data_IF_213205667189
#
_entry.id   IF_213205667189
#
_cell.length_a   1.000
_cell.length_b   1.000
_cell.length_c   1.000
_cell.angle_alpha   90.00
_cell.angle_beta   90.00
_cell.angle_gamma   90.00
#
_symmetry.space_group_name_H-M   'P 1'
#
loop_
_entity.id
_entity.type
_entity.pdbx_description
1 polymer ?
#
# COMPACT_ATOMS: atom_id res chain seq x y z
N UNK A 1 -24.98 -5.03 -4.06
CA UNK A 1 -23.99 -3.87 -4.86
C UNK A 1 -23.84 -3.25 -3.22
N UNK A 2 -22.12 -3.01 -3.55
CA UNK A 2 -21.73 -2.29 -2.16
C UNK A 2 -21.09 -0.87 -2.63
N UNK A 3 -20.99 -0.01 -1.80
CA UNK A 3 -20.60 1.42 -2.37
C UNK A 3 -19.54 1.74 -1.49
N UNK A 4 -18.42 2.26 -1.72
CA UNK A 4 -16.58 2.73 -0.85
C UNK A 4 -16.58 3.85 -1.22
N UNK A 5 -15.56 4.45 -0.58
CA UNK A 5 -14.90 5.74 -0.94
C UNK A 5 -13.32 5.18 -1.14
N UNK A 6 -13.45 4.99 -2.58
CA UNK A 6 -11.72 4.65 -2.90
C UNK A 6 -10.83 5.84 -3.43
N UNK A 7 -10.21 5.62 -2.75
CA UNK A 7 -8.86 6.99 -3.08
C UNK A 7 -9.62 8.17 -3.04
N UNK A 8 -10.33 8.64 -1.89
CA UNK A 8 -11.36 9.47 -1.92
C UNK A 8 -12.75 9.73 -2.94
N UNK A 9 -12.86 8.61 -3.78
CA UNK A 9 -13.79 8.76 -5.26
C UNK A 9 -14.88 7.86 -4.45
N UNK A 10 -16.44 8.05 -4.73
CA UNK A 10 -17.10 7.10 -4.41
C UNK A 10 -16.93 6.60 -5.32
N UNK A 11 -17.47 4.99 -4.64
CA UNK A 11 -17.24 3.90 -6.37
C UNK A 11 -18.55 2.72 -5.91
N UNK A 12 -19.21 2.18 -6.49
CA UNK A 12 -19.98 1.38 -6.63
C UNK A 12 -19.51 0.31 -7.30
N UNK A 13 -20.07 -1.00 -6.98
CA UNK A 13 -19.74 -2.20 -7.34
C UNK A 13 -20.86 -3.00 -7.44
N UNK A 14 -20.97 -3.25 -8.58
CA UNK A 14 -21.94 -4.06 -8.89
C UNK A 14 -21.89 -5.97 -8.84
N UNK A 15 -20.82 -6.14 -7.82
CA UNK A 15 -20.43 -7.35 -8.11
C UNK A 15 -21.16 -8.48 -6.19
N UNK A 16 -20.87 -9.40 -6.12
CA UNK A 16 -21.48 -10.45 -4.98
C UNK A 16 -20.86 -9.82 -3.81
N UNK A 17 -21.53 -9.41 -2.53
CA UNK A 17 -21.26 -9.48 -1.47
C UNK A 17 -19.74 -9.97 -0.70
N UNK A 18 -19.66 -11.19 -0.65
CA UNK A 18 -18.97 -12.23 -0.68
C UNK A 18 -17.36 -12.30 -1.60
N UNK A 19 -17.44 -10.92 -2.42
CA UNK A 19 -16.52 -11.36 -3.26
C UNK A 19 -14.96 -10.67 -2.91
N UNK A 20 -13.79 -11.22 -2.81
CA UNK A 20 -12.77 -10.44 -1.95
C UNK A 20 -12.57 -8.74 -2.87
N UNK A 21 -12.74 -7.98 -1.46
CA UNK A 21 -12.22 -6.32 -2.22
C UNK A 21 -10.88 -6.50 -2.93
N UNK A 22 -10.21 -6.95 -2.74
CA UNK A 22 -8.87 -7.29 -3.75
C UNK A 22 -9.43 -7.70 -5.28
N UNK A 23 -10.31 -8.09 -5.30
CA UNK A 23 -10.95 -8.53 -7.16
C UNK A 23 -11.86 -7.51 -7.55
N UNK A 24 -12.54 -6.76 -6.39
CA UNK A 24 -13.56 -5.36 -6.99
C UNK A 24 -12.33 -4.30 -7.65
N UNK A 25 -11.34 -3.95 -6.15
CA UNK A 25 -10.05 -3.56 -6.75
C UNK A 25 -9.38 -3.22 -7.83
N UNK A 26 -8.89 -4.50 -8.38
CA UNK A 26 -7.91 -5.11 -9.50
C UNK A 26 -9.13 -4.93 -10.97
N UNK A 27 -10.23 -5.49 -10.90
CA UNK A 27 -10.72 -6.06 -11.48
C UNK A 27 -12.19 -4.82 -12.35
N UNK A 28 -12.59 -4.89 -11.48
CA UNK A 28 -13.77 -3.86 -11.84
C UNK A 28 -13.57 -2.02 -11.56
N UNK A 29 -12.23 -1.71 -10.83
CA UNK A 29 -11.91 -0.37 -10.34
C UNK A 29 -10.43 -0.12 -11.15
N UNK A 30 -9.67 -1.55 -11.67
CA UNK A 30 -9.05 -1.12 -12.87
C UNK A 30 -7.57 -0.60 -11.61
N UNK A 31 -7.41 -0.72 -9.94
CA UNK A 31 -6.77 -0.66 -9.13
C UNK A 31 -5.68 -1.79 -9.26
N UNK A 32 -4.72 -1.72 -10.02
CA UNK A 32 -3.97 -3.24 -10.35
C UNK A 32 -2.58 -3.24 -9.07
N UNK A 33 -2.43 -2.68 -8.38
CA UNK A 33 -1.25 -2.26 -7.56
C UNK A 33 -1.58 -3.21 -6.19
N UNK A 34 -2.56 -3.49 -5.66
CA UNK A 34 -2.18 -4.70 -4.85
C UNK A 34 -2.22 -5.74 -5.80
N UNK A 35 -1.33 -6.77 -5.11
CA UNK A 35 -1.41 -7.99 -5.17
C UNK A 35 -1.91 -9.13 -4.75
N UNK A 36 -2.47 -10.40 -5.95
CA UNK A 36 -2.88 -11.59 -5.69
C UNK A 36 -1.39 -12.63 -5.25
N UNK A 37 -1.31 -12.93 -4.06
CA UNK A 37 -0.19 -13.89 -3.53
C UNK A 37 -0.69 -15.12 -2.76
N UNK A 38 -1.00 -15.38 -1.89
CA UNK A 38 -1.49 -16.27 -0.98
C UNK A 38 -3.09 -16.58 -1.02
N UNK A 39 -3.61 -15.44 -1.07
CA UNK A 39 -5.28 -15.65 -0.56
C UNK A 39 -5.87 -15.59 0.70
N UNK A 40 -5.15 -16.21 1.40
CA UNK A 40 -4.99 -15.82 2.90
C UNK A 40 -5.07 -15.62 4.05
N UNK A 41 -4.58 -14.17 3.63
CA UNK A 41 -4.36 -12.68 4.54
C UNK A 41 -2.87 -12.58 5.04
N UNK A 42 -1.70 -13.99 4.87
CA UNK A 42 -0.54 -13.85 5.26
C UNK A 42 0.70 -13.34 4.77
N UNK A 43 0.65 -12.98 3.67
CA UNK A 43 1.54 -13.31 2.44
C UNK A 43 1.81 -11.30 2.85
N UNK A 44 0.96 -10.53 2.61
CA UNK A 44 0.55 -8.89 2.73
C UNK A 44 0.80 -8.44 1.47
N UNK A 45 0.66 -9.01 -0.17
CA UNK A 45 0.96 -9.05 -1.14
C UNK A 45 -0.17 -7.28 -2.19
N UNK A 46 -1.28 -7.96 -0.80
CA UNK A 46 -2.65 -7.35 -1.17
C UNK A 46 -2.89 -6.37 0.01
N UNK A 47 -2.27 -5.77 1.00
CA UNK A 47 -2.78 -4.87 1.74
C UNK A 47 -2.84 -3.64 1.30
N UNK A 48 -4.21 -3.32 2.03
CA UNK A 48 -4.54 -1.48 1.27
C UNK A 48 -4.72 -1.09 3.11
N UNK A 49 -5.09 0.01 3.02
CA UNK A 49 -5.57 0.84 4.19
C UNK A 49 -6.71 0.92 3.69
N UNK A 50 -8.02 0.76 4.96
CA UNK A 50 -9.40 0.55 5.08
C UNK A 50 -9.46 1.75 6.49
N UNK A 51 -10.11 2.66 6.83
CA UNK A 51 -10.65 3.58 8.05
C UNK A 51 -9.03 3.90 8.44
N UNK A 52 -7.87 3.80 7.47
CA UNK A 52 -6.39 4.32 8.56
C UNK A 52 -5.83 2.88 8.79
N UNK A 53 -6.40 1.71 8.86
CA UNK A 53 -6.07 0.54 9.06
C UNK A 53 -5.14 -0.64 7.96
N UNK A 54 -4.58 -0.95 8.02
CA UNK A 54 -3.59 -1.86 7.20
C UNK A 54 -4.52 -2.88 7.14
N UNK A 55 -4.96 -3.83 6.09
CA UNK A 55 -5.52 -4.81 5.89
C UNK A 55 -5.36 -5.89 4.66
N UNK A 56 -5.37 -7.17 4.98
CA UNK A 56 -4.81 -7.74 3.61
C UNK A 56 -6.75 -7.69 3.08
N UNK A 57 -6.65 -7.32 1.34
CA UNK A 57 -8.05 -7.49 0.46
C UNK A 57 -7.99 -8.42 0.09
N UNK A 58 -7.65 -9.56 0.22
CA UNK A 58 -7.62 -10.80 -0.33
C UNK A 58 -8.50 -11.74 0.38
N UNK A 59 -8.89 -11.22 2.33
CA UNK A 59 -9.72 -11.88 2.91
C UNK A 59 -10.88 -10.85 3.57
N UNK A 60 -10.99 -10.01 3.00
CA UNK A 60 -11.85 -8.55 3.50
C UNK A 60 -13.02 -8.91 2.09
N UNK A 61 -14.04 -9.02 2.23
CA UNK A 61 -15.15 -9.41 1.48
C UNK A 61 -15.84 -7.55 1.14
N UNK A 62 -16.47 -7.84 0.15
CA UNK A 62 -17.26 -6.30 -0.53
C UNK A 62 -18.28 -5.99 0.89
N UNK A 63 -19.18 -6.81 1.34
CA UNK A 63 -19.85 -6.58 2.14
C UNK A 63 -19.31 -5.96 3.82
N UNK A 64 -18.68 -7.10 3.93
CA UNK A 64 -17.48 -6.25 5.00
C UNK A 64 -17.12 -4.45 4.76
N UNK A 65 -16.67 -4.27 3.29
CA UNK A 65 -15.77 -3.06 3.61
C UNK A 65 -16.90 -2.07 2.58
N UNK A 66 -18.48 -2.06 3.11
CA UNK A 66 -19.34 -1.49 2.72
C UNK A 66 -19.45 -0.24 3.43
N UNK A 67 -19.61 1.26 2.63
CA UNK A 67 -19.53 2.02 3.74
C UNK A 67 -18.38 2.43 4.22
N UNK A 68 -17.14 2.35 4.02
CA UNK A 68 -15.84 2.22 4.00
C UNK A 68 -15.11 3.39 3.18
N UNK A 69 -13.78 4.02 3.73
CA UNK A 69 -13.14 4.48 3.18
C UNK A 69 -11.64 3.50 2.84
N UNK A 70 -11.34 3.60 1.64
CA UNK A 70 -10.17 2.27 1.21
C UNK A 70 -9.38 3.76 0.56
N UNK A 71 -8.14 3.17 1.00
CA UNK A 71 -6.67 3.39 0.70
C UNK A 71 -5.90 2.64 0.06
N UNK A 72 -5.59 2.62 -1.50
CA UNK A 72 -4.88 1.99 -2.22
C UNK A 72 -3.42 2.48 -2.81
N UNK A 73 -2.51 1.58 -2.72
CA UNK A 73 -1.41 2.48 -3.28
C UNK A 73 -1.22 3.16 -4.33
N UNK A 74 -2.43 3.80 -5.36
CA UNK A 74 -2.60 4.63 -6.15
C UNK A 74 -3.27 5.85 -6.19
N UNK A 75 -3.78 5.71 -4.85
CA UNK A 75 -4.61 6.95 -4.03
C UNK A 75 -3.30 7.42 -2.48
N UNK A 76 -2.44 6.80 -2.44
CA UNK A 76 -1.44 7.17 -1.32
C UNK A 76 -0.72 8.69 -1.80
N UNK A 77 -0.47 8.57 -2.36
CA UNK A 77 0.34 9.77 -3.53
C UNK A 77 0.46 9.73 -4.89
N UNK A 78 -0.47 10.89 -5.59
CA UNK A 78 -0.07 11.12 -6.91
C UNK A 78 0.86 11.26 -7.39
N UNK A 79 2.06 12.13 -6.80
CA UNK A 79 3.39 12.55 -7.30
C UNK A 79 4.43 11.71 -6.69
N UNK A 80 3.77 10.71 -6.11
CA UNK A 80 4.87 9.80 -5.21
C UNK A 80 5.71 10.40 -4.02
N UNK A 81 5.59 11.56 -3.68
CA UNK A 81 6.28 12.45 -2.49
C UNK A 81 5.94 11.96 -1.61
N UNK A 82 4.98 10.83 -0.51
CA UNK A 82 4.88 9.96 0.57
C UNK A 82 6.80 9.93 0.97
N UNK A 83 6.32 10.03 2.23
CA UNK A 83 7.87 9.45 2.85
C UNK A 83 8.40 8.10 2.56
N UNK A 84 7.35 7.19 3.16
CA UNK A 84 7.53 6.21 2.99
C UNK A 84 7.93 5.60 1.33
N UNK A 85 7.53 6.22 0.62
CA UNK A 85 7.92 5.89 -1.25
C UNK A 85 9.02 6.34 -1.44
N UNK A 86 9.56 7.51 -1.30
CA UNK A 86 10.40 8.39 -1.14
C UNK A 86 11.74 7.57 0.08
N UNK A 87 11.78 7.17 0.89
CA UNK A 87 13.03 6.45 2.07
C UNK A 87 12.82 5.05 1.18
N UNK A 88 12.29 3.94 0.56
CA UNK A 88 12.42 2.76 -0.13
C UNK A 88 13.44 2.87 -1.23
N UNK A 89 13.03 4.01 -1.72
CA UNK A 89 13.77 4.18 -3.45
C UNK A 89 15.54 4.47 -2.46
N UNK A 90 15.49 5.91 -1.33
CA UNK A 90 16.65 5.81 -0.86
C UNK A 90 17.20 4.95 -0.08
N UNK A 91 16.69 3.98 0.36
CA UNK A 91 17.72 2.71 1.07
C UNK A 91 17.34 1.44 0.00
N UNK A 92 17.37 1.33 -1.14
CA UNK A 92 17.42 0.76 -2.14
C UNK A 92 16.39 -1.10 -1.72
N UNK A 93 15.38 -0.57 -1.18
CA UNK A 93 14.48 -1.62 -0.31
C UNK A 93 13.72 -1.98 -1.31
N UNK A 94 14.11 -2.23 -2.48
CA UNK A 94 12.88 -2.49 -3.78
C UNK A 94 13.55 -3.36 -5.07
N UNK A 95 13.19 -4.49 -5.28
CA UNK A 95 14.16 -5.37 -6.15
C UNK A 95 12.69 -5.89 -7.32
N UNK A 96 12.11 -6.85 -6.94
CA UNK A 96 11.08 -7.56 -8.19
C UNK A 96 10.14 -6.74 -8.15
N UNK A 97 9.11 -5.75 -7.21
CA UNK A 97 8.37 -4.81 -7.03
C UNK A 97 7.44 -5.67 -6.71
N UNK A 98 6.91 -6.81 -6.45
CA UNK A 98 6.32 -7.57 -6.36
C UNK A 98 5.11 -7.14 -5.20
N UNK A 99 6.03 -7.79 -4.06
CA UNK A 99 5.30 -7.35 -2.48
C UNK A 99 5.51 -5.46 -2.06
N UNK A 100 6.22 -4.83 -3.08
CA UNK A 100 6.29 -3.38 -2.70
C UNK A 100 4.92 -2.47 -2.53
N UNK A 101 3.92 -2.74 -3.21
CA UNK A 101 2.98 -1.78 -2.92
C UNK A 101 2.08 -2.50 -1.81
N UNK A 102 2.02 -3.65 -1.28
CA UNK A 102 1.17 -3.78 -0.27
C UNK A 102 2.62 -3.36 1.37
N UNK A 103 3.69 -3.62 1.00
CA UNK A 103 4.84 -3.29 2.34
C UNK A 103 4.50 -1.76 2.46
N UNK A 104 4.74 -0.98 1.26
CA UNK A 104 4.19 0.23 1.18
C UNK A 104 3.18 1.09 2.37
N UNK A 105 1.82 0.31 1.36
CA UNK A 105 0.61 0.43 2.67
C UNK A 105 0.71 0.05 3.82
N UNK A 106 1.01 -0.93 4.35
CA UNK A 106 1.66 -1.29 6.01
C UNK A 106 2.69 -0.51 6.58
N UNK A 107 3.41 -0.19 5.81
CA UNK A 107 4.47 0.99 6.58
C UNK A 107 3.97 2.27 6.52
N UNK A 108 3.23 2.93 5.80
CA UNK A 108 2.41 4.11 5.69
C UNK A 108 1.29 4.24 7.05
N UNK A 109 0.41 3.11 7.07
CA UNK A 109 -0.38 2.79 8.48
C UNK A 109 0.21 2.62 9.36
N UNK A 110 1.46 2.06 9.73
CA UNK A 110 1.88 2.09 10.85
C UNK A 110 2.44 3.53 11.21
N UNK A 111 3.19 3.94 9.81
CA UNK A 111 3.64 5.66 10.43
C UNK A 111 2.97 6.93 10.58
N UNK A 112 1.56 6.48 10.15
CA UNK A 112 0.13 7.47 10.62
C UNK A 112 -0.25 7.45 12.16
N UNK A 113 0.22 5.87 13.07
CA UNK A 113 0.05 5.77 14.15
C UNK A 113 1.47 6.02 14.91
N UNK A 114 2.92 5.69 14.94
CA UNK A 114 3.77 6.17 15.40
C UNK A 114 4.78 6.10 14.31
N UNK A 115 5.24 7.85 14.22
CA UNK A 115 6.20 8.20 13.61
C UNK A 115 7.55 8.02 13.81
N UNK A 116 8.03 7.33 15.09
CA UNK A 116 9.00 7.03 15.38
C UNK A 116 8.82 5.57 16.09
N UNK A 117 9.05 4.47 14.48
CA UNK A 117 9.18 2.91 15.38
C UNK A 117 9.88 2.54 15.38
N UNK A 118 10.35 1.34 16.46
CA UNK A 118 11.29 0.13 17.07
C UNK A 118 11.83 -0.16 15.83
N UNK A 119 13.02 -1.06 16.01
CA UNK A 119 12.62 -2.44 14.81
C UNK A 119 11.97 -3.70 15.71
N UNK A 120 11.38 -3.40 16.66
CA UNK A 120 10.26 -4.41 17.00
C UNK A 120 8.79 -4.03 16.82
N UNK A 121 8.78 -2.89 16.34
CA UNK A 121 7.20 -1.92 16.36
C UNK A 121 7.29 -2.42 14.61
N UNK A 122 8.57 -2.32 13.67
CA UNK A 122 8.58 -2.69 12.69
C UNK A 122 8.30 -4.22 12.25
N UNK A 123 8.69 -4.52 12.71
CA UNK A 123 8.89 -6.21 13.25
C UNK A 123 7.25 -7.30 13.29
N UNK A 124 6.39 -6.17 14.35
CA UNK A 124 5.36 -6.80 14.46
C UNK A 124 4.66 -6.07 13.07
N UNK A 125 4.37 -5.23 12.85
CA UNK A 125 3.60 -4.46 12.04
C UNK A 125 3.58 -4.92 10.52
N UNK A 126 4.89 -4.60 9.95
CA UNK A 126 4.93 -5.61 8.66
C UNK A 126 5.50 -6.84 8.77
N UNK A 127 4.42 -7.92 8.46
CA UNK A 127 4.31 -9.56 8.08
C UNK A 127 4.30 -9.93 6.39
N UNK A 128 4.70 -8.60 5.82
CA UNK A 128 4.66 -8.85 4.78
C UNK A 128 6.21 -9.94 4.09
N UNK A 129 5.30 -11.07 3.54
CA UNK A 129 6.47 -12.15 2.63
C UNK A 129 7.19 -11.30 1.32
N UNK A 130 8.87 -10.87 1.69
CA UNK A 130 9.47 -10.87 0.40
C UNK A 130 10.49 -11.83 0.64
N UNK A 131 10.93 -12.64 -0.87
CA UNK A 131 11.59 -13.38 -1.57
C UNK A 131 12.77 -12.62 -1.72
N UNK A 132 13.01 -11.57 -2.18
CA UNK A 132 13.73 -10.72 -2.30
C UNK A 132 14.96 -10.96 -1.27
N UNK A 133 14.56 -10.65 0.01
CA UNK A 133 15.68 -10.59 1.42
C UNK A 133 15.91 -8.97 1.41
N UNK A 134 14.72 -8.03 0.75
CA UNK A 134 15.24 -6.25 0.88
C UNK A 134 14.57 -6.55 2.60
N UNK A 135 14.09 -7.19 3.97
CA UNK A 135 13.83 -6.32 5.00
C UNK A 135 14.69 -5.58 5.83
N UNK A 136 15.93 -6.15 6.17
CA UNK A 136 17.29 -5.16 6.63
C UNK A 136 16.91 -3.47 5.59
N UNK A 137 17.19 -3.92 4.83
CA UNK A 137 17.09 -2.40 3.99
C UNK A 137 15.35 -1.85 4.36
N UNK A 138 14.38 -2.55 4.16
CA UNK A 138 13.11 -2.21 4.89
C UNK A 138 12.92 -1.48 5.78
N UNK A 139 13.71 -2.13 7.18
CA UNK A 139 13.33 -1.41 8.63
C UNK A 139 14.07 -0.16 8.58
N UNK A 140 15.33 0.14 7.84
CA UNK A 140 15.95 1.30 7.43
C UNK A 140 14.82 2.14 6.98
N UNK A 141 14.26 1.82 5.60
CA UNK A 141 13.77 3.01 4.94
C UNK A 141 12.54 3.13 5.64
N UNK A 142 11.79 2.45 6.17
CA UNK A 142 10.30 3.11 7.35
C UNK A 142 11.23 3.65 8.54
N UNK A 143 12.31 4.05 9.26
CA UNK A 143 12.91 4.37 10.13
C UNK A 143 13.19 5.95 9.09
N UNK A 144 13.83 5.74 8.62
CA UNK A 144 14.21 7.10 7.67
C UNK A 144 12.94 7.66 7.12
N UNK A 145 11.62 7.03 6.99
CA UNK A 145 10.22 7.68 6.30
C UNK A 145 9.86 8.20 7.67
N UNK A 146 9.88 7.79 8.69
CA UNK A 146 9.46 8.66 10.27
C UNK A 146 10.52 9.61 10.37
N UNK A 147 11.96 9.43 10.16
CA UNK A 147 12.61 11.34 10.27
C UNK A 147 12.27 12.47 9.09
N UNK A 148 11.92 11.76 8.24
CA UNK A 148 11.32 12.75 7.28
C UNK A 148 9.97 13.64 8.17
N UNK A 149 8.82 12.41 7.81
CA UNK A 149 7.60 13.01 8.42
C UNK A 149 7.89 13.72 9.72
N UNK A 150 8.54 13.71 10.84
CA UNK A 150 9.24 14.39 11.99
C UNK A 150 10.01 15.89 11.48
N UNK A 151 10.37 15.99 9.85
CA UNK A 151 11.28 16.79 9.78
C UNK A 151 12.95 16.95 9.92
N UNK A 152 12.97 16.27 10.29
CA UNK A 152 14.52 15.78 10.71
C UNK A 152 15.44 15.32 9.35
N UNK A 153 14.97 14.82 8.23
CA UNK A 153 15.36 14.68 7.23
C UNK A 153 14.77 15.18 5.94
N UNK A 154 15.37 15.84 5.37
CA UNK A 154 14.69 16.18 3.78
C UNK A 154 14.28 14.80 3.13
N UNK A 155 13.24 14.79 2.40
CA UNK A 155 12.70 13.38 1.50
C UNK A 155 13.48 13.84 0.09
N UNK A 156 13.72 12.55 -0.61
CA UNK A 156 14.48 12.83 -2.42
C UNK A 156 13.35 12.75 -2.84
N UNK A 157 13.09 14.04 -3.77
CA UNK A 157 11.97 13.89 -4.90
C UNK A 157 11.94 12.85 -5.98
N UNK A 158 11.36 11.94 -5.99
CA UNK A 158 11.19 10.89 -7.31
C UNK A 158 11.06 11.49 -8.65
N UNK A 159 11.65 11.15 -9.29
CA UNK A 159 11.02 11.36 -10.88
C UNK A 159 9.79 11.55 -11.22
N UNK A 160 8.80 12.40 -11.56
CA UNK A 160 7.53 12.03 -12.39
C UNK A 160 7.56 11.29 -12.90
N UNK A 161 6.41 10.53 -13.06
CA UNK A 161 5.73 9.06 -13.43
C UNK A 161 6.12 9.76 -15.12
N UNK A 162 6.76 8.76 -15.59
CA UNK A 162 6.83 9.13 -17.38
C UNK A 162 5.30 9.03 -17.80
N UNK A 163 4.77 10.15 -17.89
CA UNK A 163 3.57 10.23 -19.09
C UNK A 163 3.84 9.63 -20.37
N UNK A 164 2.94 8.04 -20.00
CA UNK A 164 2.64 6.96 -20.97
C UNK A 164 2.14 7.79 -22.15
N UNK A 165 2.59 7.94 -23.11
CA UNK A 165 2.21 8.60 -24.41
C UNK A 165 2.05 6.58 -24.92
N UNK A 166 0.87 5.96 -24.86
CA UNK A 166 0.83 4.38 -24.94
C UNK A 166 0.20 5.27 -26.79
N UNK A 167 0.79 4.88 -28.00
CA UNK A 167 0.51 4.84 -29.24
C UNK A 167 -1.03 3.95 -28.77
N UNK A 168 -2.46 5.23 -29.07
CA UNK A 168 -3.52 4.52 -29.28
C UNK A 168 -3.45 3.50 -30.65
N UNK A 169 -4.25 2.10 -29.65
CA UNK A 169 -4.75 0.92 -30.52
C UNK A 169 -5.71 1.08 -30.80
#
# INVERSE_FOLDING_TARGET
MARLTVNNQPLDFRLEEDTPLLWALRDAAHLTGAKYGCGTGECGACVVIVDGQAMPSCTLSLGEAEGRSVTTIEGLSADRSHPVQQALVAEQAIQCGFCTPGLVMAAAALLAHNVSPTEADIGAAITNICRCGVHPRLVRAIQRAGRIMRGEERGMPLPAPATSTAPGL
#
